data_IF_580889772565
#
_entry.id   IF_580889772565
#
_cell.length_a   1.000
_cell.length_b   1.000
_cell.length_c   1.000
_cell.angle_alpha   90.00
_cell.angle_beta   90.00
_cell.angle_gamma   90.00
#
_symmetry.space_group_name_H-M   'P 1'
#
loop_
_entity.id
_entity.type
_entity.pdbx_description
1 polymer ?
#
# COMPACT_ATOMS: atom_id res chain seq x y z
N UNK A 1 -3.53 3.31 -19.52
CA UNK A 1 -3.91 2.36 -18.19
C UNK A 1 -3.36 1.80 -17.48
N UNK A 2 -3.03 2.37 -16.53
CA UNK A 2 -2.53 1.88 -14.82
C UNK A 2 -3.14 0.45 -14.48
N UNK A 3 -1.97 -0.35 -14.85
CA UNK A 3 -2.39 -1.65 -13.94
C UNK A 3 -2.12 -1.77 -12.50
N UNK A 4 -3.12 -2.30 -11.91
CA UNK A 4 -3.04 -1.89 -10.34
C UNK A 4 -2.62 -3.73 -10.14
N UNK A 5 -1.68 -4.41 -9.21
CA UNK A 5 -2.03 -5.77 -8.93
C UNK A 5 -1.24 -5.97 -7.52
N UNK A 6 -1.68 -6.58 -6.62
CA UNK A 6 -1.86 -6.54 -5.58
C UNK A 6 -0.91 -7.89 -4.86
N UNK A 7 0.65 -7.95 -4.79
CA UNK A 7 1.87 -8.56 -4.24
C UNK A 7 2.01 -9.66 -3.06
N UNK A 8 1.54 -8.96 -2.05
CA UNK A 8 1.33 -9.74 -0.88
C UNK A 8 0.50 -9.35 -0.02
N UNK A 9 0.24 -10.36 1.06
CA UNK A 9 -1.11 -9.87 2.04
C UNK A 9 -0.66 -10.34 3.18
N UNK A 10 -0.76 -9.11 4.24
CA UNK A 10 -0.12 -9.51 5.71
C UNK A 10 -2.06 -9.46 6.33
N UNK A 11 -2.16 -10.48 7.02
CA UNK A 11 -3.12 -10.42 7.59
C UNK A 11 -3.10 -9.83 9.36
N UNK A 12 -4.05 -8.96 10.00
CA UNK A 12 -4.07 -8.96 11.75
C UNK A 12 -5.59 -9.35 11.70
N UNK A 13 -6.02 -10.51 12.62
CA UNK A 13 -6.72 -10.30 13.39
C UNK A 13 -7.25 -9.78 14.54
N UNK A 14 -8.24 -8.83 14.32
CA UNK A 14 -8.46 -8.24 15.79
C UNK A 14 -9.37 -8.84 16.70
N UNK A 15 -10.36 -8.95 16.32
CA UNK A 15 -11.23 -10.07 16.99
C UNK A 15 -11.32 -10.45 16.11
N UNK A 16 -12.94 -11.87 16.88
CA UNK A 16 -13.64 -12.61 15.85
C UNK A 16 -14.22 -11.87 14.80
N UNK A 17 -14.99 -10.62 14.63
CA UNK A 17 -15.33 -9.92 13.82
C UNK A 17 -14.45 -8.89 12.93
N UNK A 18 -13.24 -8.47 13.46
CA UNK A 18 -12.92 -7.16 13.16
C UNK A 18 -11.26 -7.88 12.72
N UNK A 19 -11.22 -8.02 10.87
CA UNK A 19 -9.60 -8.04 10.30
C UNK A 19 -9.16 -7.10 9.85
N UNK A 20 -8.23 -6.89 9.91
CA UNK A 20 -7.09 -5.57 8.89
C UNK A 20 -6.51 -6.40 8.69
N UNK A 21 -6.52 -6.31 6.88
CA UNK A 21 -5.45 -6.88 5.85
C UNK A 21 -4.56 -5.92 5.26
N UNK A 22 -3.24 -5.73 5.39
CA UNK A 22 -2.21 -4.93 4.66
C UNK A 22 -1.64 -5.49 3.24
N UNK A 23 -1.56 -4.62 2.02
CA UNK A 23 -1.03 -5.35 1.16
C UNK A 23 -0.04 -4.56 0.46
N UNK A 24 0.77 -5.13 -0.26
CA UNK A 24 1.87 -4.40 -1.09
C UNK A 24 0.86 -4.53 -2.58
N UNK A 25 1.29 -3.15 -2.93
CA UNK A 25 0.15 -2.80 -4.16
C UNK A 25 1.27 -2.30 -4.88
N UNK A 26 1.93 -3.34 -6.58
CA UNK A 26 2.23 -3.22 -7.39
C UNK A 26 1.26 -2.36 -8.94
N UNK A 27 2.27 -1.04 -8.79
CA UNK A 27 1.75 -0.03 -10.22
C UNK A 27 2.43 0.34 -11.38
N UNK A 28 1.82 -0.26 -12.33
CA UNK A 28 2.98 -0.18 -13.44
C UNK A 28 2.55 1.37 -14.12
N UNK A 29 3.32 2.28 -13.93
CA UNK A 29 3.04 3.96 -14.50
C UNK A 29 3.64 3.47 -16.30
N UNK A 30 2.39 3.48 -17.05
CA UNK A 30 2.85 3.05 -18.66
C UNK A 30 3.49 4.28 -18.75
N UNK A 31 4.39 4.69 -18.94
CA UNK A 31 4.53 5.68 -19.73
C UNK A 31 4.58 6.39 -20.90
N UNK A 32 3.07 6.76 -21.07
CA UNK A 32 2.47 7.27 -22.68
C UNK A 32 2.83 8.45 -22.73
N UNK A 33 3.92 8.93 -22.05
CA UNK A 33 5.00 10.27 -22.59
C UNK A 33 6.40 9.86 -21.70
N UNK A 34 7.13 8.94 -22.49
CA UNK A 34 8.33 8.61 -23.04
C UNK A 34 8.55 8.59 -24.26
N UNK A 35 8.75 9.48 -24.94
CA UNK A 35 9.04 9.56 -26.28
C UNK A 35 10.58 8.85 -27.05
N UNK A 36 10.97 8.27 -25.88
CA UNK A 36 12.37 7.66 -26.16
C UNK A 36 12.22 6.46 -25.34
N UNK A 37 12.09 5.75 -25.68
CA UNK A 37 12.10 4.01 -25.80
C UNK A 37 12.84 3.53 -24.26
N UNK A 38 11.44 4.02 -23.20
CA UNK A 38 12.18 4.28 -21.73
C UNK A 38 11.47 2.75 -21.03
N UNK A 39 12.00 1.83 -20.19
CA UNK A 39 10.95 0.77 -20.30
C UNK A 39 10.16 1.71 -19.06
N UNK A 40 9.05 0.52 -18.55
CA UNK A 40 7.96 0.95 -17.83
C UNK A 40 8.25 0.87 -16.36
N UNK A 41 8.13 2.46 -16.10
CA UNK A 41 8.46 2.33 -14.09
C UNK A 41 7.36 1.55 -13.55
N UNK A 42 7.90 0.93 -12.69
CA UNK A 42 7.05 -0.04 -11.18
C UNK A 42 7.50 0.51 -10.15
N UNK A 43 6.22 1.04 -9.55
CA UNK A 43 6.15 1.94 -8.51
C UNK A 43 5.65 0.92 -7.57
N UNK A 44 5.70 1.20 -6.08
CA UNK A 44 5.07 0.19 -5.17
C UNK A 44 4.38 1.21 -3.76
N UNK A 45 3.00 0.21 -3.61
CA UNK A 45 1.91 1.25 -2.91
C UNK A 45 1.52 -0.04 -1.77
N UNK A 46 0.44 0.89 -0.74
CA UNK A 46 0.45 -0.18 0.43
C UNK A 46 -1.24 0.04 -0.01
N UNK A 47 -1.91 -0.82 0.47
CA UNK A 47 -2.93 -1.06 0.86
C UNK A 47 -3.78 -1.40 2.19
N UNK A 48 -4.81 -1.08 2.68
CA UNK A 48 -5.15 -1.23 3.88
C UNK A 48 -6.42 -1.61 4.04
N UNK A 49 -7.10 -2.66 4.21
CA UNK A 49 -8.66 -3.08 4.26
C UNK A 49 -9.09 -3.62 5.62
N UNK A 50 -9.67 -2.85 6.16
CA UNK A 50 -10.49 -3.08 7.72
C UNK A 50 -12.11 -3.60 7.03
N UNK A 51 -12.28 -5.06 7.77
CA UNK A 51 -13.81 -5.89 8.00
C UNK A 51 -14.13 -5.88 9.04
N UNK A 52 -15.31 -5.53 9.07
CA UNK A 52 -16.06 -5.36 10.19
C UNK A 52 -17.43 -5.52 10.03
N UNK A 53 -18.18 -6.00 11.01
CA UNK A 53 -20.25 -6.30 10.83
C UNK A 53 -20.54 -4.86 10.38
N UNK A 54 -19.59 -3.82 10.15
CA UNK A 54 -20.28 -2.54 9.76
C UNK A 54 -20.06 -2.53 8.75
N UNK A 55 -19.11 -3.00 8.06
CA UNK A 55 -18.80 -3.08 5.95
C UNK A 55 -17.32 -2.97 6.20
N UNK A 56 -17.12 -2.88 5.14
CA UNK A 56 -15.80 -2.97 4.60
C UNK A 56 -15.36 -1.42 4.60
N UNK A 57 -14.18 -1.15 4.60
CA UNK A 57 -13.24 0.19 4.96
C UNK A 57 -11.78 -0.10 3.71
N UNK A 58 -11.73 0.27 2.89
CA UNK A 58 -10.10 0.00 2.30
C UNK A 58 -9.61 1.53 2.02
N UNK A 59 -8.31 1.89 1.70
CA UNK A 59 -7.79 2.36 1.62
C UNK A 59 -6.47 2.19 0.93
N UNK A 60 -5.97 2.81 -0.10
CA UNK A 60 -5.12 2.29 -1.18
C UNK A 60 -4.01 3.70 -1.71
N UNK A 61 -2.90 3.35 -1.10
CA UNK A 61 -2.02 4.58 -1.90
C UNK A 61 -1.29 4.24 -2.44
N UNK A 62 -0.64 4.77 -3.41
CA UNK A 62 0.49 4.39 -4.82
C UNK A 62 1.28 5.28 -4.71
N UNK A 63 2.72 4.83 -5.26
CA UNK A 63 3.45 5.28 -6.04
C UNK A 63 4.51 6.43 -4.88
N UNK A 64 5.01 5.01 -3.65
CA UNK A 64 5.20 5.39 -2.45
C UNK A 64 6.94 5.46 -2.86
N UNK A 65 7.43 4.47 -3.38
CA UNK A 65 9.02 4.02 -4.16
C UNK A 65 8.90 2.88 -4.91
N UNK A 66 9.72 3.59 -5.71
CA UNK A 66 10.11 2.22 -6.72
C UNK A 66 11.18 1.00 -5.97
N UNK A 67 11.10 0.59 -4.79
CA UNK A 67 11.92 -0.06 -4.28
C UNK A 67 10.68 -0.76 -3.22
N UNK A 68 10.53 -2.31 -3.83
CA UNK A 68 9.40 -2.94 -3.59
C UNK A 68 9.93 -3.60 -1.88
N UNK A 69 11.01 -3.53 -1.24
CA UNK A 69 11.67 -4.06 -0.09
C UNK A 69 11.01 -2.73 1.03
N UNK A 70 11.26 -1.22 0.46
CA UNK A 70 10.71 -0.62 1.15
C UNK A 70 9.26 -0.49 1.48
N UNK A 71 8.51 -0.92 0.68
CA UNK A 71 7.16 -0.86 0.67
C UNK A 71 6.72 -1.86 1.84
N UNK A 72 7.81 -3.47 1.30
CA UNK A 72 7.32 -4.38 2.89
C UNK A 72 7.67 -4.23 3.74
N UNK A 73 8.47 -3.17 4.10
CA UNK A 73 9.24 -3.00 5.70
C UNK A 73 7.90 -1.93 6.20
N UNK A 74 7.43 -0.86 5.34
CA UNK A 74 6.27 -0.04 5.34
C UNK A 74 5.16 -1.30 6.28
N UNK A 75 4.34 -1.89 5.17
CA UNK A 75 3.45 -2.85 5.01
C UNK A 75 3.56 -3.34 6.50
N UNK A 76 4.71 -3.87 6.81
CA UNK A 76 4.91 -4.80 8.61
C UNK A 76 5.28 -3.72 9.24
N UNK A 77 5.72 -2.42 9.01
CA UNK A 77 4.99 -1.13 9.98
C UNK A 77 3.77 -1.18 10.66
N UNK A 78 3.01 -0.62 9.69
CA UNK A 78 1.28 -0.22 9.69
C UNK A 78 0.83 -1.45 10.35
N UNK A 79 1.17 -2.97 10.04
CA UNK A 79 0.54 -3.94 10.39
C UNK A 79 1.07 -3.86 11.64
N UNK A 80 2.17 -4.09 12.66
CA UNK A 80 2.36 -3.86 14.04
C UNK A 80 1.93 -3.01 14.55
N UNK A 81 1.54 -1.63 14.06
CA UNK A 81 1.01 -0.16 14.21
C UNK A 81 -0.87 -0.74 14.76
N UNK A 82 -1.13 -1.42 14.23
CA UNK A 82 -2.18 -1.80 13.68
C UNK A 82 -3.02 -0.78 13.06
N UNK A 83 -2.56 -0.04 11.68
CA UNK A 83 -3.25 1.38 11.22
C UNK A 83 -4.50 0.66 10.61
N UNK A 84 -5.52 1.76 10.21
CA UNK A 84 -6.65 1.41 9.89
C UNK A 84 -6.36 2.13 8.31
N UNK A 85 -7.31 1.52 7.51
CA UNK A 85 -7.89 2.18 6.45
C UNK A 85 -8.00 4.01 6.92
N UNK A 86 -8.29 4.69 7.60
CA UNK A 86 -8.66 6.02 7.78
C UNK A 86 -7.47 6.68 8.27
N UNK A 87 -6.45 5.76 8.88
CA UNK A 87 -4.99 6.63 9.37
C UNK A 87 -4.05 6.21 8.51
N UNK A 88 -3.92 5.32 7.51
CA UNK A 88 -2.96 4.98 6.96
C UNK A 88 -2.21 6.28 6.19
N UNK A 89 -3.09 6.94 5.29
CA UNK A 89 -2.78 8.25 4.62
C UNK A 89 -1.48 8.67 5.44
N UNK A 90 -1.93 9.44 6.66
CA UNK A 90 -1.25 10.14 7.47
C UNK A 90 0.07 9.45 7.98
N UNK A 91 -0.09 8.00 8.47
CA UNK A 91 0.85 7.16 8.55
C UNK A 91 2.27 7.24 7.40
N UNK A 92 1.44 6.99 6.09
CA UNK A 92 2.77 6.76 5.16
C UNK A 92 3.48 8.21 4.67
N UNK A 93 2.65 9.65 5.11
CA UNK A 93 3.08 10.64 5.00
C UNK A 93 3.98 10.80 6.19
N UNK A 94 3.99 10.38 7.37
CA UNK A 94 4.96 10.30 8.46
C UNK A 94 6.58 9.86 8.14
N UNK A 95 5.95 8.34 7.43
CA UNK A 95 7.02 7.68 7.67
C UNK A 95 8.36 8.28 6.28
N UNK A 96 7.20 8.84 4.74
CA UNK A 96 7.73 9.38 3.95
C UNK A 96 8.70 10.46 4.51
N UNK A 97 8.07 11.33 5.39
CA UNK A 97 8.82 12.47 5.64
C UNK A 97 10.16 11.99 6.41
N UNK A 98 10.52 10.94 7.17
CA UNK A 98 11.45 10.71 8.23
C UNK A 98 12.76 10.06 7.13
N UNK A 99 12.35 9.72 5.66
CA UNK A 99 13.24 9.23 4.79
C UNK A 99 13.97 10.05 3.66
N UNK A 100 13.99 11.59 4.07
CA UNK A 100 14.13 12.45 3.49
C UNK A 100 14.18 13.70 4.15
#
# INVERSE_FOLDING_TARGET
MQGVVFLDKLENQLTEDMKITYNVVESEVNPAIIELGGAPIVTYGVSVTKIADSGEESTTILDISTDRTVVESLVSALRRGRVTPITVADVVEDYMALLF
#
